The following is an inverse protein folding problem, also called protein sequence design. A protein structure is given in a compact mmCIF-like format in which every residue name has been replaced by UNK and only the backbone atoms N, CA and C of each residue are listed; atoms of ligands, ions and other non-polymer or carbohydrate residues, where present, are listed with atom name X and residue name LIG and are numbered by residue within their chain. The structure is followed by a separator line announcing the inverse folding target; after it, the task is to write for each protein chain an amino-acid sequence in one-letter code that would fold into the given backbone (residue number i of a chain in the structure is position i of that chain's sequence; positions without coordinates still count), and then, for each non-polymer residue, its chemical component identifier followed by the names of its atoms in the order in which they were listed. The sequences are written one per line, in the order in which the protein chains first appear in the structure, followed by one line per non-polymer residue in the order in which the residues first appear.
data_IF_394525081303
#
_entry.id   IF_394525081303
#
_cell.length_a   1.000
_cell.length_b   1.000
_cell.length_c   1.000
_cell.angle_alpha   90.00
_cell.angle_beta   90.00
_cell.angle_gamma   90.00
#
_symmetry.space_group_name_H-M   'P 1'
#
loop_
_entity.id
_entity.type
_entity.pdbx_description
1 polymer ?
#
# COMPACT_ATOMS: atom_id res chain seq x y z
N UNK A 1 -21.42 46.10 -72.51
CA UNK A 1 -20.07 45.80 -72.64
C UNK A 1 -19.42 45.68 -71.17
N UNK A 2 -19.23 44.58 -70.68
CA UNK A 2 -18.99 45.01 -69.00
C UNK A 2 -17.53 45.04 -69.13
N UNK A 3 -16.23 45.93 -68.71
CA UNK A 3 -14.99 46.16 -68.86
C UNK A 3 -14.25 45.02 -68.13
N UNK A 4 -14.68 44.70 -67.06
CA UNK A 4 -14.00 44.22 -65.99
C UNK A 4 -14.10 42.82 -65.87
N UNK A 5 -12.85 41.49 -66.13
CA UNK A 5 -13.01 40.81 -65.66
C UNK A 5 -13.70 40.35 -63.97
N UNK A 6 -14.72 39.24 -63.93
CA UNK A 6 -14.76 38.89 -62.47
C UNK A 6 -13.64 39.22 -61.36
N UNK A 7 -14.13 39.38 -60.19
CA UNK A 7 -12.48 39.29 -59.35
C UNK A 7 -12.26 38.30 -59.21
N UNK A 8 -11.36 37.99 -58.90
CA UNK A 8 -10.85 36.42 -58.26
C UNK A 8 -11.63 35.66 -57.57
N UNK A 9 -12.05 34.80 -57.64
CA UNK A 9 -12.95 33.74 -55.87
C UNK A 9 -11.90 33.92 -55.42
N UNK A 10 -12.47 34.24 -53.45
CA UNK A 10 -11.47 34.01 -52.56
C UNK A 10 -10.45 32.62 -52.76
N UNK A 11 -9.41 33.27 -52.87
CA UNK A 11 -8.68 31.62 -52.34
C UNK A 11 -9.22 30.70 -51.16
N UNK A 12 -9.28 29.73 -51.68
CA UNK A 12 -9.78 28.62 -50.76
C UNK A 12 -8.61 27.87 -49.63
N UNK A 13 -8.83 28.40 -48.50
CA UNK A 13 -7.62 28.05 -47.25
C UNK A 13 -7.27 26.98 -47.64
N UNK A 14 -7.81 25.67 -47.63
CA UNK A 14 -7.12 24.70 -47.94
C UNK A 14 -6.24 24.42 -49.13
N UNK A 15 -6.28 25.11 -50.21
CA UNK A 15 -5.50 25.36 -51.63
C UNK A 15 -4.14 25.86 -50.82
N UNK A 16 -4.52 27.16 -50.33
CA UNK A 16 -3.43 27.34 -50.05
C UNK A 16 -2.47 26.91 -48.41
N UNK A 17 -3.03 25.97 -47.92
CA UNK A 17 -2.71 25.13 -46.92
C UNK A 17 -1.27 24.00 -47.90
N UNK A 18 -2.21 24.06 -49.10
CA UNK A 18 -1.74 22.46 -49.55
C UNK A 18 -0.49 23.32 -50.73
N UNK A 19 -0.74 23.94 -51.19
CA UNK A 19 0.47 25.04 -51.80
C UNK A 19 1.54 25.58 -51.03
N UNK A 20 1.64 25.83 -49.61
CA UNK A 20 2.32 26.19 -48.81
C UNK A 20 3.05 24.62 -48.19
N UNK A 21 2.33 23.30 -47.85
CA UNK A 21 3.03 22.44 -47.19
C UNK A 21 3.75 21.66 -48.78
N UNK A 22 3.59 21.95 -49.76
CA UNK A 22 4.29 21.58 -50.73
C UNK A 22 5.54 22.47 -51.23
N UNK A 23 5.51 23.54 -51.10
CA UNK A 23 6.49 24.31 -50.95
C UNK A 23 7.90 24.05 -50.22
N UNK A 24 7.06 23.55 -48.68
CA UNK A 24 8.02 23.43 -47.38
C UNK A 24 8.37 21.93 -47.45
N UNK A 25 7.78 20.88 -48.48
CA UNK A 25 8.74 19.55 -48.58
C UNK A 25 9.72 19.66 -49.65
N UNK A 26 9.57 20.46 -50.59
CA UNK A 26 10.21 20.69 -51.51
C UNK A 26 11.54 21.30 -51.12
N UNK A 27 11.61 22.16 -49.85
CA UNK A 27 12.96 22.95 -49.58
C UNK A 27 13.48 21.50 -48.75
N UNK A 28 12.94 20.90 -47.90
CA UNK A 28 13.03 19.86 -47.18
C UNK A 28 14.23 18.82 -48.11
N UNK A 29 13.47 18.41 -49.44
CA UNK A 29 13.78 17.45 -50.30
C UNK A 29 15.32 17.70 -50.67
N UNK A 30 15.53 19.58 -50.97
CA UNK A 30 16.47 20.23 -51.58
C UNK A 30 18.12 20.29 -50.26
N UNK A 31 17.69 19.78 -49.77
CA UNK A 31 18.64 19.84 -48.08
C UNK A 31 19.95 18.95 -48.77
N UNK A 32 20.97 19.78 -48.95
CA UNK A 32 22.28 18.47 -48.84
C UNK A 32 22.42 17.09 -47.63
N UNK A 33 23.20 16.38 -48.71
CA UNK A 33 22.88 14.95 -47.60
C UNK A 33 23.36 15.56 -46.52
N UNK A 34 24.98 15.90 -46.32
CA UNK A 34 25.60 15.99 -44.85
C UNK A 34 24.53 16.71 -43.88
N UNK A 35 23.70 17.75 -44.27
CA UNK A 35 22.65 18.07 -43.64
C UNK A 35 21.47 17.38 -42.72
N UNK A 36 21.02 16.23 -43.71
CA UNK A 36 20.25 15.30 -43.11
C UNK A 36 20.74 14.20 -42.14
N UNK A 37 22.85 13.80 -42.34
CA UNK A 37 22.93 13.59 -41.40
C UNK A 37 23.23 14.02 -40.15
N UNK A 38 22.84 15.07 -39.99
CA UNK A 38 22.55 16.07 -38.55
C UNK A 38 21.15 16.02 -37.83
N UNK A 39 20.24 16.17 -38.83
CA UNK A 39 19.24 16.83 -38.59
C UNK A 39 18.20 15.36 -37.95
N UNK A 40 18.43 14.18 -38.83
CA UNK A 40 17.95 12.81 -38.54
C UNK A 40 18.49 12.45 -37.27
N UNK A 41 19.76 12.11 -36.53
CA UNK A 41 19.77 12.18 -34.91
C UNK A 41 19.55 12.93 -34.22
N UNK A 42 19.42 14.41 -34.46
CA UNK A 42 18.96 15.23 -33.92
C UNK A 42 17.79 15.61 -33.30
N UNK A 43 16.92 15.03 -34.78
CA UNK A 43 15.72 14.90 -34.27
C UNK A 43 14.89 13.85 -33.74
N UNK A 44 15.71 12.72 -33.84
CA UNK A 44 15.70 11.54 -33.36
C UNK A 44 16.14 11.42 -31.74
N UNK A 45 16.96 11.73 -31.30
CA UNK A 45 17.52 12.63 -29.73
C UNK A 45 16.10 13.38 -29.32
N UNK A 46 15.92 14.34 -29.59
CA UNK A 46 14.93 15.23 -28.91
C UNK A 46 13.45 14.36 -28.86
N UNK A 47 13.40 13.73 -30.05
CA UNK A 47 11.75 13.08 -29.79
C UNK A 47 12.42 11.81 -28.75
N UNK A 48 13.06 10.95 -28.55
CA UNK A 48 13.30 9.72 -27.94
C UNK A 48 13.43 10.38 -26.31
N UNK A 49 14.25 12.23 -26.48
CA UNK A 49 14.10 12.14 -25.01
C UNK A 49 13.05 13.26 -24.14
N UNK A 50 12.19 12.99 -25.29
CA UNK A 50 10.50 13.49 -24.50
C UNK A 50 9.84 12.69 -24.63
N UNK A 51 9.78 11.68 -24.97
CA UNK A 51 9.21 9.97 -25.20
C UNK A 51 9.80 9.79 -23.52
N UNK A 52 10.85 10.14 -23.46
CA UNK A 52 11.43 9.14 -21.96
C UNK A 52 10.95 9.60 -20.92
N UNK A 53 10.87 11.28 -20.99
CA UNK A 53 10.70 12.15 -20.36
C UNK A 53 8.80 11.60 -19.69
N UNK A 54 8.26 11.80 -20.78
CA UNK A 54 6.84 11.49 -20.62
C UNK A 54 6.63 10.17 -20.26
N UNK A 55 7.30 9.28 -20.55
CA UNK A 55 6.69 7.88 -19.89
C UNK A 55 7.67 7.80 -18.79
N UNK A 56 8.38 8.43 -18.51
CA UNK A 56 9.10 8.65 -16.93
C UNK A 56 8.15 8.81 -16.42
N UNK A 57 7.45 9.79 -16.75
CA UNK A 57 6.32 10.83 -15.29
C UNK A 57 4.62 10.46 -15.78
N UNK A 58 4.78 9.45 -16.21
CA UNK A 58 3.28 8.84 -16.32
C UNK A 58 3.14 7.52 -16.35
N UNK A 59 4.14 6.80 -16.35
CA UNK A 59 4.25 5.44 -15.96
C UNK A 59 5.13 5.19 -14.88
N UNK A 60 6.57 5.74 -14.46
CA UNK A 60 7.64 5.47 -13.81
C UNK A 60 7.59 6.06 -12.68
N UNK A 61 6.97 7.19 -12.71
CA UNK A 61 6.72 8.05 -11.18
C UNK A 61 6.15 7.02 -10.09
N UNK A 62 7.46 7.54 -8.79
CA UNK A 62 6.73 6.91 -7.70
C UNK A 62 5.70 7.86 -6.87
N UNK A 63 5.32 7.23 -6.16
CA UNK A 63 4.17 8.07 -5.24
C UNK A 63 4.21 7.21 -3.54
N UNK A 64 5.11 8.00 -3.00
CA UNK A 64 5.58 7.60 -1.39
C UNK A 64 4.14 7.23 -0.59
N UNK A 65 3.17 8.13 -0.91
CA UNK A 65 1.89 8.14 0.04
C UNK A 65 0.72 7.87 -0.20
N UNK A 66 -0.51 7.81 0.26
CA UNK A 66 -1.75 7.74 0.11
C UNK A 66 -1.70 9.50 -0.50
N UNK A 67 -1.05 10.05 0.29
CA UNK A 67 -1.48 11.83 -0.21
C UNK A 67 -0.53 12.14 -1.46
N UNK A 68 -0.06 11.77 -1.72
CA UNK A 68 0.56 12.04 -2.81
C UNK A 68 -0.10 11.79 -4.20
N UNK A 69 -1.21 10.70 -4.22
CA UNK A 69 -1.82 10.27 -5.14
C UNK A 69 -2.54 11.48 -5.65
N UNK A 70 -2.59 11.59 -6.89
CA UNK A 70 -3.65 12.50 -7.71
C UNK A 70 -5.00 11.94 -7.70
N UNK A 71 -6.49 12.53 -7.32
CA UNK A 71 -7.40 12.61 -7.14
C UNK A 71 -8.13 12.12 -9.17
N UNK A 72 -7.56 12.17 -9.90
CA UNK A 72 -7.92 11.78 -11.08
C UNK A 72 -7.50 10.26 -11.36
N UNK A 73 -6.27 9.61 -10.43
CA UNK A 73 -6.20 8.34 -10.43
C UNK A 73 -7.17 6.99 -10.02
N UNK A 74 -7.87 7.56 -9.18
CA UNK A 74 -8.68 6.94 -8.61
C UNK A 74 -9.94 6.28 -9.86
N UNK A 75 -9.80 5.18 -9.52
CA UNK A 75 -11.33 4.60 -10.38
C UNK A 75 -10.82 4.38 -11.98
N UNK A 76 -9.36 5.25 -12.20
CA UNK A 76 -8.40 4.94 -13.75
C UNK A 76 -7.31 3.99 -13.70
N UNK A 77 -6.30 4.04 -12.36
CA UNK A 77 -4.88 3.69 -12.33
C UNK A 77 -4.53 2.56 -11.54
N UNK A 78 -4.14 1.37 -12.06
CA UNK A 78 -3.76 0.83 -10.52
C UNK A 78 -2.14 0.95 -10.39
N UNK A 79 -2.26 1.16 -9.09
CA UNK A 79 -0.18 1.10 -8.59
C UNK A 79 -0.13 -0.46 -8.74
N UNK A 80 1.23 -0.11 -8.96
CA UNK A 80 2.29 -1.60 -8.60
C UNK A 80 3.34 -1.31 -7.58
N UNK A 81 3.62 -2.21 -7.00
CA UNK A 81 4.00 -2.55 -5.63
C UNK A 81 4.54 -3.63 -4.65
N UNK A 82 5.57 -3.20 -3.91
CA UNK A 82 5.85 -4.94 -3.08
C UNK A 82 5.29 -4.44 -1.74
N UNK A 83 4.25 -5.46 -1.26
CA UNK A 83 3.74 -4.92 0.17
C UNK A 83 4.71 -5.46 1.26
N UNK A 84 5.09 -4.59 1.88
CA UNK A 84 5.65 -4.63 2.89
C UNK A 84 5.85 -5.23 4.59
N UNK A 85 4.21 -4.72 4.48
CA UNK A 85 3.85 -5.20 5.86
C UNK A 85 2.42 -5.22 5.75
N UNK A 86 1.99 -6.38 6.40
CA UNK A 86 0.54 -6.32 6.50
C UNK A 86 -0.12 -6.64 8.31
N UNK A 87 -0.48 -5.40 9.09
CA UNK A 87 -0.70 -4.82 10.22
C UNK A 87 -2.22 -5.44 10.46
N UNK A 88 -3.25 -5.46 9.68
CA UNK A 88 -4.22 -5.96 10.00
C UNK A 88 -5.13 -6.46 8.88
N UNK A 89 -6.03 -8.14 9.50
CA UNK A 89 -6.67 -8.77 8.78
C UNK A 89 -7.21 -8.28 7.24
N UNK A 90 -7.33 -7.20 6.87
CA UNK A 90 -7.77 -6.62 5.67
C UNK A 90 -7.45 -5.03 5.03
N UNK A 91 -6.03 -4.77 5.81
CA UNK A 91 -4.90 -3.94 5.50
C UNK A 91 -4.00 -3.98 5.50
N UNK A 92 -2.96 -3.60 4.49
CA UNK A 92 -1.72 -3.48 4.08
C UNK A 92 -0.91 -2.68 4.08
N UNK A 93 0.59 -2.77 3.90
CA UNK A 93 1.32 -1.35 3.44
C UNK A 93 1.92 -1.72 2.35
N UNK A 94 1.66 -1.16 1.36
CA UNK A 94 2.06 -1.08 0.17
C UNK A 94 3.41 -0.06 -0.27
N UNK A 95 4.48 -0.64 -0.55
CA UNK A 95 5.87 -0.03 -1.16
C UNK A 95 5.57 0.38 -3.08
N UNK A 96 5.57 1.48 -3.42
CA UNK A 96 4.99 1.44 -4.80
C UNK A 96 6.37 1.39 -5.62
N UNK A 97 6.44 0.75 -6.68
CA UNK A 97 7.55 0.24 -7.57
C UNK A 97 7.31 0.19 -8.94
N UNK A 98 6.61 1.25 -9.63
CA UNK A 98 6.61 1.22 -10.60
C UNK A 98 7.30 1.25 -11.50
N UNK A 99 6.85 -0.53 -12.56
CA UNK A 99 7.59 -1.20 -13.12
C UNK A 99 8.10 -1.84 -12.81
N UNK A 100 8.04 -2.66 -11.62
CA UNK A 100 8.86 -3.55 -10.98
C UNK A 100 9.97 -4.17 -10.94
N UNK A 101 10.58 -5.33 -11.09
CA UNK A 101 11.45 -5.51 -11.26
C UNK A 101 12.75 -5.56 -12.58
N UNK A 102 11.49 -5.29 -13.81
CA UNK A 102 11.75 -4.75 -15.05
C UNK A 102 12.17 -3.08 -15.27
N UNK A 103 12.27 -2.64 -14.41
CA UNK A 103 12.32 -0.91 -14.04
C UNK A 103 13.47 -1.30 -13.15
N UNK A 104 14.01 -2.04 -12.58
CA UNK A 104 15.52 -2.15 -11.87
C UNK A 104 15.20 -2.14 -10.07
N UNK A 105 13.44 -2.24 -9.87
CA UNK A 105 13.27 -1.94 -8.28
C UNK A 105 13.86 -3.70 -7.87
N UNK A 106 14.84 -3.83 -6.69
CA UNK A 106 15.21 -4.48 -5.95
C UNK A 106 16.31 -5.53 -6.23
N UNK A 107 16.85 -5.34 -7.71
CA UNK A 107 18.13 -5.34 -8.02
C UNK A 107 19.24 -4.15 -8.40
N UNK A 108 18.51 -3.15 -8.87
CA UNK A 108 19.65 -1.55 -9.11
C UNK A 108 19.69 -1.09 -7.71
N UNK A 109 21.02 -0.74 -7.77
CA UNK A 109 21.87 -0.28 -6.45
C UNK A 109 20.86 1.03 -6.21
N UNK A 110 20.19 2.11 -7.04
CA UNK A 110 19.57 3.01 -6.86
C UNK A 110 18.25 2.56 -6.91
N UNK A 111 17.58 1.51 -6.46
CA UNK A 111 15.70 0.89 -6.31
C UNK A 111 15.93 -0.14 -5.83
N UNK A 112 16.69 -0.31 -4.28
CA UNK A 112 16.59 -0.79 -3.31
C UNK A 112 15.16 -0.56 -2.76
N UNK A 113 14.63 -1.48 -2.26
CA UNK A 113 13.45 -1.36 -1.36
C UNK A 113 13.73 -1.71 -0.30
N UNK A 114 13.24 -0.72 0.56
CA UNK A 114 13.86 -0.93 2.25
C UNK A 114 13.29 -1.83 2.58
N UNK A 115 13.99 -2.12 3.89
CA UNK A 115 13.20 -3.66 4.67
C UNK A 115 12.74 -3.43 6.27
N UNK A 116 13.59 -1.97 6.52
CA UNK A 116 13.55 -1.27 7.70
C UNK A 116 12.07 -0.30 8.00
N UNK A 117 11.88 -0.71 9.30
CA UNK A 117 10.04 0.00 9.82
C UNK A 117 10.50 1.44 9.57
N UNK A 118 11.73 1.99 10.27
CA UNK A 118 12.25 3.38 10.19
C UNK A 118 12.09 3.96 8.48
N UNK A 119 13.15 3.27 7.72
CA UNK A 119 12.98 3.65 6.41
C UNK A 119 11.74 3.94 5.67
N UNK A 120 10.57 2.78 6.17
CA UNK A 120 9.13 2.97 5.31
C UNK A 120 8.29 3.70 6.00
N UNK A 121 8.60 4.84 7.02
CA UNK A 121 7.36 5.68 7.51
C UNK A 121 7.47 7.21 6.63
N UNK A 122 6.26 6.80 5.59
CA UNK A 122 5.82 8.22 5.13
C UNK A 122 6.73 7.77 3.70
N UNK A 123 6.73 6.41 3.17
CA UNK A 123 7.49 5.67 2.05
C UNK A 123 6.54 4.69 1.86
N UNK A 124 5.02 4.42 2.54
CA UNK A 124 4.39 3.36 1.99
C UNK A 124 3.07 3.74 1.87
N UNK A 125 2.09 3.23 1.11
CA UNK A 125 0.59 3.59 1.00
C UNK A 125 -0.15 2.67 1.83
N UNK A 126 -0.78 2.73 2.80
CA UNK A 126 -1.98 1.80 3.17
C UNK A 126 -2.84 1.69 2.68
N UNK A 127 -3.05 0.63 2.18
CA UNK A 127 -4.13 -0.18 1.41
C UNK A 127 -5.28 -0.53 2.16
N UNK A 128 -6.30 -0.35 2.04
CA UNK A 128 -7.53 -1.40 2.55
C UNK A 128 -8.52 -2.39 1.22
N UNK A 129 -8.67 -3.18 1.61
CA UNK A 129 -8.77 -4.70 0.42
C UNK A 129 -10.37 -3.81 0.32
N UNK A 130 -11.05 -3.44 -0.53
CA UNK A 130 -11.86 -3.57 -1.10
C UNK A 130 -13.81 -4.44 -0.96
N UNK A 131 -14.26 -3.92 -0.39
CA UNK A 131 -15.68 -4.89 -0.54
C UNK A 131 -15.48 -5.86 0.41
N UNK A 132 -14.36 -6.43 1.43
CA UNK A 132 -14.25 -7.05 2.41
C UNK A 132 -13.81 -6.79 3.66
N UNK A 133 -14.83 -7.47 4.70
CA UNK A 133 -14.51 -7.19 6.40
C UNK A 133 -13.97 -8.31 6.76
N UNK A 134 -12.45 -7.97 7.40
CA UNK A 134 -11.79 -9.14 8.41
C UNK A 134 -12.70 -9.47 9.52
N UNK A 135 -12.48 -10.51 10.49
CA UNK A 135 -12.27 -10.19 11.83
C UNK A 135 -11.61 -9.60 13.02
N UNK A 136 -11.70 -8.52 13.87
CA UNK A 136 -11.14 -7.45 14.08
C UNK A 136 -10.05 -8.03 15.33
N UNK A 137 -8.76 -8.09 14.90
CA UNK A 137 -7.38 -8.14 15.99
C UNK A 137 -7.84 -7.73 17.59
N UNK A 138 -7.05 -8.25 18.57
CA UNK A 138 -7.26 -7.52 19.68
C UNK A 138 -6.53 -5.74 19.52
N UNK A 139 -7.50 -4.77 19.46
CA UNK A 139 -6.93 -3.93 19.85
C UNK A 139 -7.43 -2.60 20.89
N UNK A 140 -6.59 -1.38 21.03
CA UNK A 140 -6.79 -0.40 22.53
C UNK A 140 -7.78 -1.55 23.68
N UNK A 141 -7.37 -2.48 24.09
CA UNK A 141 -8.21 -3.10 25.45
C UNK A 141 -9.01 -4.07 24.79
N UNK A 142 -9.24 -3.99 23.91
CA UNK A 142 -10.80 -4.57 23.25
C UNK A 142 -10.46 -6.30 22.91
N UNK A 143 -10.98 -7.25 23.08
CA UNK A 143 -11.45 -8.86 23.14
C UNK A 143 -10.52 -8.93 21.78
N UNK A 144 -9.70 -9.68 20.66
CA UNK A 144 -9.83 -10.28 19.59
C UNK A 144 -11.09 -10.84 19.27
N UNK A 145 -12.08 -10.63 18.12
CA UNK A 145 -12.67 -11.74 17.56
C UNK A 145 -12.39 -13.19 17.23
N UNK A 146 -13.29 -14.26 17.24
CA UNK A 146 -12.85 -15.46 16.71
C UNK A 146 -12.04 -15.01 15.30
N UNK A 147 -11.44 -16.27 15.11
CA UNK A 147 -10.83 -16.43 13.70
C UNK A 147 -9.84 -15.01 13.18
N UNK A 148 -9.27 -13.94 14.04
CA UNK A 148 -8.80 -13.16 13.80
C UNK A 148 -7.26 -13.13 13.01
N UNK A 149 -6.98 -13.70 14.60
CA UNK A 149 -5.79 -13.95 14.52
C UNK A 149 -5.28 -15.30 12.35
N UNK A 150 -6.18 -16.17 12.48
CA UNK A 150 -6.17 -16.91 11.26
C UNK A 150 -6.39 -15.74 9.68
N UNK A 151 -7.36 -15.18 9.97
CA UNK A 151 -7.09 -14.41 9.19
C UNK A 151 -6.04 -13.31 8.84
N UNK A 152 -5.48 -12.79 9.61
CA UNK A 152 -4.13 -12.07 9.57
C UNK A 152 -3.21 -12.88 8.97
N UNK A 153 -2.80 -13.89 9.66
CA UNK A 153 -1.77 -14.98 8.97
C UNK A 153 -2.61 -15.07 7.73
N UNK A 154 -3.12 -15.50 6.80
CA UNK A 154 -3.99 -16.27 6.03
C UNK A 154 -3.40 -14.76 5.00
N UNK A 155 -3.95 -13.73 5.09
CA UNK A 155 -3.58 -12.56 4.41
C UNK A 155 -2.00 -12.40 4.43
N UNK A 156 -0.98 -12.24 5.69
CA UNK A 156 0.49 -12.36 5.83
C UNK A 156 0.75 -13.01 4.83
N UNK A 157 0.59 -14.22 4.87
CA UNK A 157 1.20 -15.53 4.05
C UNK A 157 1.28 -14.96 2.34
N UNK A 158 -0.17 -14.67 2.63
CA UNK A 158 -0.54 -14.45 1.30
C UNK A 158 0.32 -13.55 0.43
N UNK A 159 -0.02 -12.10 1.33
CA UNK A 159 0.91 -10.86 0.50
C UNK A 159 2.55 -10.67 0.67
N UNK A 160 2.86 -10.74 1.80
CA UNK A 160 4.19 -11.07 2.91
C UNK A 160 5.11 -10.95 1.63
N UNK A 161 5.84 -9.82 1.32
CA UNK A 161 7.05 -9.60 0.58
C UNK A 161 6.04 -10.11 -1.23
N UNK A 162 5.04 -10.37 -1.78
CA UNK A 162 4.69 -10.28 -3.04
C UNK A 162 4.80 -8.84 -3.63
N UNK A 163 4.54 -8.91 -4.84
CA UNK A 163 4.59 -7.94 -5.42
C UNK A 163 2.84 -8.05 -5.96
N UNK A 164 2.41 -6.79 -5.94
CA UNK A 164 0.59 -6.57 -6.31
C UNK A 164 0.34 -5.72 -7.07
N UNK A 165 -0.78 -5.49 -7.48
CA UNK A 165 -1.66 -4.78 -8.56
C UNK A 165 -2.88 -4.37 -7.66
N UNK A 166 -2.45 -2.98 -7.23
CA UNK A 166 -3.65 -2.47 -6.14
C UNK A 166 -4.42 -1.30 -7.01
N UNK A 167 -5.67 -1.58 -7.36
CA UNK A 167 -6.64 -0.70 -7.99
C UNK A 167 -7.10 0.06 -7.47
N UNK A 168 -6.80 1.53 -7.53
CA UNK A 168 -7.59 2.78 -6.77
C UNK A 168 -9.11 2.69 -6.75
N UNK A 169 -9.69 2.94 -5.92
CA UNK A 169 -10.75 2.86 -5.90
C UNK A 169 -11.29 4.43 -5.08
N UNK A 170 -10.81 4.42 -4.22
CA UNK A 170 -11.26 5.61 -3.32
C UNK A 170 -10.10 5.99 -2.42
N UNK A 171 -10.41 6.97 -1.84
CA UNK A 171 -9.67 7.28 -0.42
C UNK A 171 -10.49 7.46 0.44
N UNK A 172 -10.68 6.73 2.14
CA UNK A 172 -11.10 6.74 3.16
C UNK A 172 -10.33 8.15 3.45
N UNK A 173 -11.25 8.29 5.25
CA UNK A 173 -10.93 9.37 5.73
C UNK A 173 -9.79 8.91 6.79
N UNK A 174 -9.59 8.09 7.18
CA UNK A 174 -8.57 7.41 7.52
C UNK A 174 -6.62 7.48 6.57
N UNK A 175 -6.73 8.34 5.75
CA UNK A 175 -5.98 8.44 4.83
C UNK A 175 -5.46 7.09 3.75
N UNK A 176 -6.36 5.84 4.00
CA UNK A 176 -6.39 4.82 3.55
C UNK A 176 -6.93 4.66 1.95
N UNK A 177 -6.23 4.25 1.23
CA UNK A 177 -6.39 3.70 -0.16
C UNK A 177 -7.42 2.22 -0.39
N UNK A 178 -8.73 2.62 -0.62
CA UNK A 178 -9.61 1.45 -0.88
C UNK A 178 -9.32 0.68 -2.21
N UNK A 179 -8.71 -0.29 -2.28
CA UNK A 179 -8.17 -0.74 -3.47
C UNK A 179 -8.92 -1.87 -3.94
N UNK A 180 -9.17 -2.58 -5.37
CA UNK A 180 -9.35 -3.93 -5.75
C UNK A 180 -8.10 -4.50 -6.08
N UNK A 181 -6.99 -5.30 -5.17
CA UNK A 181 -6.17 -6.17 -5.05
C UNK A 181 -5.91 -7.29 -5.86
N UNK A 182 -4.80 -7.37 -6.82
CA UNK A 182 -4.77 -8.70 -7.87
C UNK A 182 -3.19 -8.86 -7.69
N UNK A 183 -3.21 -10.51 -7.43
CA UNK A 183 -1.66 -10.87 -7.20
C UNK A 183 -1.42 -11.89 -8.61
N UNK A 184 -0.53 -12.41 -9.34
CA UNK A 184 0.26 -12.96 -10.31
C UNK A 184 -0.42 -14.26 -9.73
N UNK A 185 -1.17 -15.38 -10.66
CA UNK A 185 -0.44 -16.82 -10.33
C UNK A 185 0.50 -16.78 -10.48
N UNK A 186 0.76 -18.27 -9.83
CA UNK A 186 1.90 -19.19 -9.83
C UNK A 186 1.84 -19.79 -10.94
N UNK A 187 3.31 -19.91 -11.37
CA UNK A 187 3.75 -20.58 -12.42
C UNK A 187 3.48 -19.89 -13.70
N UNK A 188 3.56 -20.77 -14.80
CA UNK A 188 3.09 -20.57 -16.15
C UNK A 188 1.50 -19.60 -16.68
N UNK A 189 0.70 -19.47 -15.76
CA UNK A 189 -0.65 -18.49 -15.64
C UNK A 189 0.04 -17.46 -15.26
N UNK A 190 1.19 -17.09 -14.27
CA UNK A 190 1.26 -16.04 -13.85
C UNK A 190 1.86 -15.39 -14.83
N UNK A 191 3.05 -15.86 -15.84
CA UNK A 191 3.73 -15.50 -16.73
C UNK A 191 2.69 -14.76 -17.44
N UNK A 192 1.67 -16.04 -18.27
CA UNK A 192 0.33 -15.48 -19.32
C UNK A 192 -0.20 -14.33 -18.75
N UNK A 193 -0.07 -13.50 -17.36
CA UNK A 193 -0.69 -12.54 -17.24
C UNK A 193 -2.42 -12.60 -16.52
N UNK A 194 -2.22 -14.27 -16.12
CA UNK A 194 -3.52 -14.43 -15.07
C UNK A 194 -3.70 -13.99 -13.77
N UNK A 195 -4.77 -13.44 -13.27
CA UNK A 195 -4.30 -13.02 -11.75
C UNK A 195 -5.52 -13.89 -10.93
N UNK A 196 -4.85 -13.52 -9.46
CA UNK A 196 -6.31 -13.63 -8.61
C UNK A 196 -6.73 -12.51 -7.80
N UNK A 197 -7.59 -12.06 -7.53
CA UNK A 197 -8.30 -10.98 -6.51
C UNK A 197 -8.37 -11.78 -5.07
N UNK A 198 -7.23 -11.05 -4.59
CA UNK A 198 -7.23 -10.91 -3.37
C UNK A 198 -7.79 -11.23 -2.17
N UNK A 199 -9.49 -10.11 -2.22
CA UNK A 199 -10.87 -10.17 -1.44
C UNK A 199 -11.14 -11.53 -2.22
N UNK A 200 -11.60 -11.65 -3.48
CA UNK A 200 -12.03 -13.07 -3.79
C UNK A 200 -11.59 -14.51 -2.95
N UNK A 201 -9.74 -14.34 -2.71
CA UNK A 201 -9.85 -15.46 -2.25
C UNK A 201 -9.71 -15.83 -0.46
N UNK A 202 -9.68 -14.21 0.31
CA UNK A 202 -10.12 -14.24 1.65
C UNK A 202 -11.69 -14.62 1.46
N UNK A 203 -12.90 -14.40 1.04
CA UNK A 203 -14.09 -14.42 0.57
C UNK A 203 -14.13 -16.33 0.69
N UNK A 204 -13.52 -16.43 -0.26
CA UNK A 204 -14.07 -18.55 -0.49
C UNK A 204 -13.48 -18.96 0.60
N UNK A 205 -11.98 -18.56 1.28
CA UNK A 205 -11.22 -19.81 1.94
C UNK A 205 -12.23 -19.34 3.65
N UNK A 206 -12.78 -18.29 3.74
CA UNK A 206 -13.77 -17.93 5.00
C UNK A 206 -12.75 -17.14 5.65
N UNK A 207 -11.92 -16.25 5.31
CA UNK A 207 -11.02 -15.77 6.56
C UNK A 207 -11.96 -14.03 6.38
N UNK A 208 -12.56 -13.73 6.11
CA UNK A 208 -13.65 -12.53 5.84
C UNK A 208 -14.95 -12.82 5.63
N UNK A 209 -15.99 -11.60 5.49
CA UNK A 209 -17.00 -11.62 5.07
C UNK A 209 -17.34 -10.74 4.11
N UNK A 210 -18.11 -10.64 3.37
CA UNK A 210 -18.53 -9.16 2.34
C UNK A 210 -18.83 -8.00 3.12
N UNK A 211 -18.18 -6.90 2.96
CA UNK A 211 -18.67 -5.36 3.78
C UNK A 211 -20.46 -5.22 3.29
N UNK A 212 -20.62 -5.17 4.46
CA UNK A 212 -22.07 -4.48 4.28
C UNK A 212 -22.05 -3.06 5.18
N UNK A 213 -21.83 -2.17 4.71
CA UNK A 213 -21.68 -1.16 5.68
C UNK A 213 -22.58 0.12 4.33
N UNK A 214 -23.33 0.90 5.02
CA UNK A 214 -24.14 1.52 4.19
C UNK A 214 -23.55 2.58 3.54
N UNK A 215 -22.05 3.12 3.72
CA UNK A 215 -21.47 4.02 3.36
C UNK A 215 -20.02 3.63 2.82
N UNK A 216 -19.46 3.82 1.40
CA UNK A 216 -18.08 3.45 0.96
C UNK A 216 -17.93 2.11 0.67
N UNK A 217 -19.25 1.58 0.03
CA UNK A 217 -18.82 0.01 -0.50
C UNK A 217 -18.41 0.11 -1.82
N UNK A 218 -17.38 -0.43 -2.50
CA UNK A 218 -16.96 -0.30 -3.56
C UNK A 218 -16.83 -2.08 -3.60
N UNK A 219 -16.66 -2.46 -4.47
CA UNK A 219 -16.85 -3.96 -5.62
C UNK A 219 -15.87 -3.91 -6.13
N UNK A 220 -14.52 -4.28 -6.49
CA UNK A 220 -13.97 -4.49 -7.48
C UNK A 220 -13.74 -3.23 -8.65
N UNK A 221 -12.63 -3.32 -9.62
CA UNK A 221 -12.38 -3.09 -10.53
C UNK A 221 -13.70 -3.25 -12.20
N UNK A 222 -14.39 -4.71 -12.04
CA UNK A 222 -15.11 -5.20 -13.21
C UNK A 222 -16.21 -5.02 -12.47
N UNK A 223 -17.17 -4.65 -13.40
CA UNK A 223 -18.84 -4.96 -13.41
C UNK A 223 -19.06 -6.23 -12.75
N UNK A 224 -20.40 -6.64 -11.98
CA UNK A 224 -20.52 -8.02 -11.47
C UNK A 224 -19.57 -8.27 -10.23
N UNK A 225 -18.94 -7.28 -9.69
CA UNK A 225 -17.83 -8.36 -8.81
C UNK A 225 -18.13 -8.48 -7.05
N UNK A 226 -19.74 -7.71 -7.27
CA UNK A 226 -20.59 -7.86 -5.85
C UNK A 226 -20.79 -9.57 -5.81
N UNK A 227 -21.58 -9.85 -7.04
CA UNK A 227 -22.39 -10.89 -7.29
C UNK A 227 -21.25 -11.80 -7.04
N UNK A 228 -20.15 -11.86 -7.62
CA UNK A 228 -19.10 -12.72 -7.33
C UNK A 228 -18.48 -12.81 -5.92
N UNK A 229 -18.66 -11.84 -5.09
CA UNK A 229 -17.69 -12.18 -3.93
C UNK A 229 -19.27 -12.30 -2.96
N UNK A 230 -20.57 -11.95 -3.23
CA UNK A 230 -21.36 -12.53 -2.67
C UNK A 230 -21.60 -13.96 -2.71
N UNK A 231 -21.64 -14.84 -3.71
CA UNK A 231 -21.39 -15.94 -4.10
C UNK A 231 -20.45 -16.77 -3.89
N UNK A 232 -19.17 -16.16 -3.60
CA UNK A 232 -17.90 -16.78 -3.31
C UNK A 232 -18.30 -16.89 -1.20
N UNK A 233 -18.84 -16.01 -0.84
CA UNK A 233 -19.35 -15.87 0.38
C UNK A 233 -20.50 -17.07 1.04
N UNK A 234 -21.42 -16.75 -0.17
CA UNK A 234 -22.44 -18.07 -0.21
C UNK A 234 -21.67 -19.67 0.11
N UNK A 235 -20.72 -19.93 -0.93
CA UNK A 235 -20.02 -21.26 -1.30
C UNK A 235 -19.24 -21.57 0.20
N UNK A 236 -18.25 -20.20 1.07
CA UNK A 236 -17.77 -20.16 2.11
C UNK A 236 -18.47 -20.78 3.31
N UNK A 237 -19.77 -20.00 3.53
CA UNK A 237 -20.73 -20.62 4.40
C UNK A 237 -21.32 -21.90 4.12
N UNK A 238 -21.57 -22.54 3.09
CA UNK A 238 -22.39 -23.48 3.07
C UNK A 238 -20.96 -24.72 3.14
N UNK A 239 -20.10 -24.51 2.96
CA UNK A 239 -18.69 -25.22 3.62
C UNK A 239 -17.84 -24.82 4.77
N UNK A 240 -18.60 -24.12 5.67
CA UNK A 240 -18.84 -24.13 6.95
C UNK A 240 -17.13 -23.96 7.39
N UNK A 241 -16.50 -22.96 6.36
CA UNK A 241 -14.58 -23.00 6.41
C UNK A 241 -14.98 -21.53 7.05
N UNK A 242 -13.46 -20.86 7.72
CA UNK A 242 -13.07 -20.35 8.32
C UNK A 242 -13.74 -19.75 9.47
N UNK A 243 -14.13 -18.29 9.49
CA UNK A 243 -15.01 -17.86 10.48
C UNK A 243 -16.67 -18.31 10.12
N UNK A 244 -17.28 -18.79 9.38
CA UNK A 244 -18.36 -19.98 9.26
C UNK A 244 -18.77 -21.08 9.66
N UNK A 245 -17.28 -21.68 10.16
CA UNK A 245 -16.72 -23.14 10.85
C UNK A 245 -17.79 -22.76 12.13
N UNK A 246 -18.10 -21.40 13.04
CA UNK A 246 -18.33 -21.13 14.56
C UNK A 246 -19.57 -21.40 14.64
N UNK A 247 -19.73 -22.47 15.18
CA UNK A 247 -21.32 -22.64 15.71
C UNK A 247 -21.68 -21.65 17.38
N UNK A 248 -22.00 -20.54 16.57
CA UNK A 248 -22.52 -19.71 18.00
C UNK A 248 -21.88 -18.73 18.23
N UNK A 249 -20.41 -18.88 17.96
CA UNK A 249 -19.71 -18.18 18.01
C UNK A 249 -19.39 -16.22 17.08
N UNK A 250 -19.98 -16.71 15.70
CA UNK A 250 -20.02 -15.99 15.19
C UNK A 250 -20.23 -14.08 15.43
N UNK A 251 -19.40 -13.66 15.55
CA UNK A 251 -20.30 -12.02 15.93
C UNK A 251 -19.63 -11.44 14.28
N UNK A 252 -20.40 -10.83 13.81
CA UNK A 252 -19.95 -9.71 12.59
C UNK A 252 -18.91 -8.56 13.27
N UNK A 253 -17.93 -8.30 12.10
CA UNK A 253 -16.91 -6.62 12.56
C UNK A 253 -18.19 -6.22 12.82
N UNK A 254 -19.13 -5.46 11.75
CA UNK A 254 -19.55 -4.22 12.12
C UNK A 254 -20.98 -4.54 13.48
N UNK A 255 -20.87 -5.45 14.16
CA UNK A 255 -21.81 -5.90 15.45
C UNK A 255 -20.78 -5.81 16.62
N UNK A 256 -19.65 -6.41 16.31
CA UNK A 256 -18.65 -6.04 17.64
C UNK A 256 -18.17 -4.75 17.61
N UNK A 257 -17.82 -3.96 16.07
CA UNK A 257 -18.13 -2.35 16.21
C UNK A 257 -18.90 -1.87 17.08
N UNK A 258 -19.94 -2.37 16.90
CA UNK A 258 -20.99 -1.79 17.63
C UNK A 258 -21.24 -1.94 18.84
N UNK A 259 -21.20 -3.33 19.40
CA UNK A 259 -20.96 -3.67 20.65
C UNK A 259 -19.82 -2.81 21.24
N UNK A 260 -18.67 -2.48 21.07
CA UNK A 260 -17.63 -2.16 21.25
C UNK A 260 -17.03 -0.26 21.58
N UNK A 261 -18.12 0.04 20.40
CA UNK A 261 -18.19 1.64 19.63
C UNK A 261 -18.55 2.64 20.35
N UNK A 262 -19.36 2.19 20.84
CA UNK A 262 -20.86 3.23 21.91
C UNK A 262 -20.04 4.13 23.21
N UNK A 263 -18.91 3.77 22.89
CA UNK A 263 -17.92 4.36 24.17
C UNK A 263 -16.52 4.80 24.36
N UNK A 264 -15.69 6.14 22.89
CA UNK A 264 -15.40 6.69 22.83
C UNK A 264 -15.38 8.56 23.56
N UNK A 265 -14.88 8.18 25.18
CA UNK A 265 -14.89 9.19 25.30
C UNK A 265 -13.07 10.06 25.22
N UNK A 266 -12.50 11.25 25.01
CA UNK A 266 -11.25 11.54 25.05
C UNK A 266 -10.33 10.99 25.23
N UNK A 267 -9.37 10.67 24.64
CA UNK A 267 -7.91 10.14 24.94
C UNK A 267 -7.18 10.67 25.78
N UNK A 268 -6.48 10.66 27.26
CA UNK A 268 -5.53 10.94 27.94
C UNK A 268 -4.57 10.34 27.80
N UNK A 269 -3.18 9.96 27.67
CA UNK A 269 -2.53 9.14 27.73
C UNK A 269 -1.94 9.01 28.76
N UNK A 270 -2.12 7.73 29.47
CA UNK A 270 -1.52 7.38 30.84
C UNK A 270 -0.21 6.77 30.47
N UNK A 271 0.84 7.65 31.04
CA UNK A 271 2.11 7.26 31.19
C UNK A 271 2.59 6.43 31.79
N UNK A 272 3.17 5.25 31.75
CA UNK A 272 4.10 4.76 32.31
C UNK A 272 3.39 3.64 33.49
N UNK A 273 3.44 1.91 32.60
CA UNK A 273 2.96 0.96 33.94
C UNK A 273 4.25 0.44 34.00
N UNK A 274 5.12 0.75 35.31
CA UNK A 274 6.17 0.15 35.60
C UNK A 274 5.59 -1.48 36.66
N UNK A 275 5.77 -2.42 36.91
CA UNK A 275 5.75 -4.00 37.18
C UNK A 275 5.72 -3.38 39.22
N UNK A 276 4.42 -3.85 39.69
CA UNK A 276 5.20 -5.35 40.88
C UNK A 276 3.56 -5.87 41.38
N UNK A 277 3.88 -6.54 42.09
CA UNK A 277 3.01 -8.06 42.16
C UNK A 277 2.17 -7.17 43.99
N UNK A 278 0.74 -7.77 44.17
CA UNK A 278 0.69 -8.49 45.47
C UNK A 278 0.25 -7.73 46.57
N UNK A 279 -0.85 -7.80 47.12
CA UNK A 279 -1.24 -8.62 48.28
C UNK A 279 -1.98 -7.72 48.97
N UNK A 280 -3.35 -7.89 49.50
CA UNK A 280 -4.30 -7.46 50.22
C UNK A 280 -4.32 -7.71 51.59
N UNK A 281 -4.16 -6.06 52.60
CA UNK A 281 -5.42 -6.16 53.55
C UNK A 281 -6.07 -5.19 53.70
N UNK A 282 -7.57 -5.27 54.50
CA UNK A 282 -8.29 -4.19 55.11
C UNK A 282 -7.86 -3.35 56.25
N UNK A 283 -7.42 -2.19 56.37
CA UNK A 283 -7.93 -1.54 57.83
C UNK A 283 -8.43 -0.05 57.61
N UNK A 284 -9.45 0.48 58.71
CA UNK A 284 -10.52 1.19 58.78
C UNK A 284 -9.64 2.07 59.58
N UNK A 285 -9.41 3.69 58.92
CA UNK A 285 -8.79 4.52 60.03
C UNK A 285 -9.23 6.12 59.88
N UNK A 286 -10.36 6.91 60.69
CA UNK A 286 -10.22 8.25 60.31
C UNK A 286 -9.78 9.51 59.94
N UNK A 287 -10.00 10.43 59.42
CA UNK A 287 -10.16 11.82 59.39
C UNK A 287 -8.78 12.47 59.82
N UNK A 288 -8.95 13.52 59.09
CA UNK A 288 -7.93 14.89 59.57
C UNK A 288 -6.98 15.81 58.65
N UNK A 289 -7.67 16.73 57.56
CA UNK A 289 -7.04 18.48 58.44
C UNK A 289 -6.19 18.77 57.27
N UNK A 290 -6.47 19.90 56.67
CA UNK A 290 -5.71 20.70 56.14
C UNK A 290 -4.47 21.36 55.43
N UNK A 291 -4.44 22.31 54.70
CA UNK A 291 -3.77 23.56 54.40
C UNK A 291 -2.99 23.11 52.88
N UNK A 292 -2.59 24.04 52.22
CA UNK A 292 -2.68 24.81 51.38
C UNK A 292 -1.11 25.49 51.19
N UNK A 293 -0.97 26.40 49.51
CA UNK A 293 0.19 27.18 49.60
C UNK A 293 1.28 26.79 48.70
N UNK A 294 1.18 26.67 47.29
CA UNK A 294 1.81 27.70 46.53
C UNK A 294 3.46 27.69 46.33
N UNK A 295 4.23 28.63 45.45
CA UNK A 295 5.21 27.51 44.63
C UNK A 295 6.56 28.60 45.11
N UNK A 296 7.63 28.18 44.75
CA UNK A 296 9.50 29.03 44.67
C UNK A 296 10.03 28.58 43.59
N UNK A 297 9.90 29.51 42.63
CA UNK A 297 10.75 29.88 41.45
C UNK A 297 12.04 30.06 41.89
N UNK A 298 13.27 30.12 41.42
CA UNK A 298 14.12 30.45 40.37
C UNK A 298 15.48 29.74 40.39
N UNK A 299 16.59 30.22 40.03
CA UNK A 299 18.04 30.08 39.48
C UNK A 299 18.24 29.20 38.53
N UNK A 300 18.69 29.35 37.25
CA UNK A 300 20.03 29.58 36.33
C UNK A 300 20.78 29.85 36.82
N UNK A 301 21.73 29.12 36.84
CA UNK A 301 23.88 29.70 36.69
C UNK A 301 24.24 28.44 36.13
N UNK A 302 25.36 28.78 35.41
CA UNK A 302 26.01 27.66 34.44
C UNK A 302 27.53 27.05 34.90
N UNK A 303 28.47 27.03 34.48
CA UNK A 303 29.66 26.37 34.33
C UNK A 303 30.02 24.75 34.44
N UNK A 304 30.87 24.61 33.79
CA UNK A 304 31.49 22.93 33.94
C UNK A 304 31.93 21.63 32.95
N UNK A 305 32.90 22.81 31.89
CA UNK A 305 33.58 21.83 30.66
C UNK A 305 34.39 21.58 31.59
N UNK A 306 34.16 20.66 31.45
CA UNK A 306 35.68 19.23 31.81
C UNK A 306 35.47 17.80 30.98
N UNK A 307 36.80 17.61 30.42
CA UNK A 307 37.60 16.74 29.55
C UNK A 307 37.19 15.42 29.91
N UNK A 308 36.42 14.66 29.38
CA UNK A 308 37.30 12.93 28.55
C UNK A 308 37.51 12.04 29.39
N UNK A 309 36.95 10.99 29.49
CA UNK A 309 37.40 9.81 29.40
C UNK A 309 36.76 8.72 28.77
N UNK A 310 37.15 8.17 27.61
CA UNK A 310 36.60 6.92 26.85
C UNK A 310 36.76 5.78 27.95
N UNK A 311 35.54 4.65 28.30
CA UNK A 311 35.88 3.59 28.53
C UNK A 311 35.01 2.38 27.93
N UNK A 312 35.25 2.15 27.18
CA UNK A 312 34.73 0.44 26.39
C UNK A 312 34.21 -0.51 27.70
N UNK A 313 32.90 -1.48 26.90
CA UNK A 313 32.56 -2.53 27.27
C UNK A 313 31.04 -3.04 26.53
N UNK A 314 31.18 -4.20 26.35
CA UNK A 314 31.85 -5.47 25.67
C UNK A 314 31.39 -6.30 24.16
N UNK A 315 32.38 -7.08 23.78
CA UNK A 315 31.92 -7.76 22.72
C UNK A 315 31.60 -9.69 23.52
N UNK A 316 30.33 -9.90 22.82
CA UNK A 316 29.60 -11.21 22.89
C UNK A 316 29.85 -11.77 22.11
N UNK A 317 31.08 -12.17 22.49
CA UNK A 317 30.76 -14.11 21.58
C UNK A 317 29.97 -14.65 21.77
N UNK A 318 29.35 -15.36 21.05
CA UNK A 318 28.35 -16.43 21.45
C UNK A 318 28.83 -17.33 20.30
N UNK A 319 29.64 -19.23 21.32
CA UNK A 319 30.12 -19.77 20.36
C UNK A 319 29.34 -20.67 19.98
N UNK A 320 29.34 -21.40 18.71
CA UNK A 320 28.77 -22.35 18.19
C UNK A 320 28.86 -23.27 18.53
N UNK A 321 27.35 -24.41 18.81
CA UNK A 321 26.99 -25.27 18.95
C UNK A 321 26.70 -26.40 17.81
N UNK A 322 27.72 -27.47 17.40
CA UNK A 322 27.42 -28.41 16.53
C UNK A 322 27.33 -29.58 17.36
N UNK A 323 26.44 -30.55 17.14
CA UNK A 323 26.52 -32.11 16.98
C UNK A 323 25.05 -32.13 16.83
N UNK A 324 24.13 -33.55 16.69
CA UNK A 324 24.89 -34.75 16.02
C UNK A 324 24.29 -35.17 14.82
N UNK A 325 24.73 -36.21 14.06
CA UNK A 325 24.37 -37.57 13.13
C UNK A 325 23.58 -38.37 14.05
N UNK A 326 22.92 -39.04 13.27
CA UNK A 326 22.23 -40.12 13.76
C UNK A 326 22.40 -41.03 12.42
N UNK A 327 22.97 -42.29 12.38
CA UNK A 327 22.98 -43.02 11.77
C UNK A 327 22.57 -44.59 12.12
N UNK A 328 21.71 -45.00 11.61
CA UNK A 328 21.38 -46.85 11.64
C UNK A 328 19.68 -46.47 11.18
N UNK A 329 19.18 -47.94 10.15
CA UNK A 329 20.08 -48.88 9.51
C UNK A 329 19.81 -49.20 8.20
N UNK A 330 20.56 -50.28 7.77
CA UNK A 330 20.30 -51.01 7.07
C UNK A 330 19.22 -52.27 7.27
N UNK A 331 18.11 -52.46 6.65
CA UNK A 331 17.11 -54.07 6.29
C UNK A 331 17.08 -54.35 5.16
N UNK A 332 17.73 -55.37 4.25
CA UNK A 332 16.95 -55.94 3.17
C UNK A 332 15.76 -56.73 3.38
N UNK A 333 15.12 -56.55 2.17
CA UNK A 333 14.59 -57.00 1.44
C UNK A 333 14.05 -56.77 -0.35
#
# INVERSE_FOLDING_TARGET
MWTHPPPEPPENPFTRIYQNLKATLSDLTALPPSTIDVILPSITTAAAALTLVYAYRNHLKRYPDSNSLPPHFFRRKGLYGKVVSVGDADNFRLYHTPGGRLMGWGWFPGRRIPESRKELKGQSIHVRIAGVDAPECAHFGKPSQPHSLESLNYLTALLTTRYVRAHLLRRDQYERVVCSVSIPRKGILGALGFKHDVGLLMLRDGMAQVYEGTYGIEFGRRQGMETKYRAAEEDARARKVGIWGLKGAYESPGQYKARFGGKEGPFTPSTVVGDKASGGEKVKGKRGVSSAAAPVVAAVAGEGKIRGRKRAAPVVVVRVAKRRKAVTGEKKK
#
